data_IF_969399666208
#
_entry.id   IF_969399666208
#
_cell.length_a   1.000
_cell.length_b   1.000
_cell.length_c   1.000
_cell.angle_alpha   90.00
_cell.angle_beta   90.00
_cell.angle_gamma   90.00
#
_symmetry.space_group_name_H-M   'P 1'
#
loop_
_entity.id
_entity.type
_entity.pdbx_description
1 polymer ?
#
# COMPACT_ATOMS: atom_id res chain seq x y z
N UNK A 1 7.47 9.63 14.19
CA UNK A 1 6.32 9.21 14.96
C UNK A 1 5.07 9.17 13.62
N UNK A 2 4.65 8.28 13.68
CA UNK A 2 3.83 7.62 12.29
C UNK A 2 2.08 7.79 12.91
N UNK A 3 1.93 9.26 12.49
CA UNK A 3 0.34 9.38 12.63
C UNK A 3 -0.91 8.63 12.10
N UNK A 4 -2.10 8.11 12.46
CA UNK A 4 -2.77 7.60 11.47
C UNK A 4 -4.15 8.51 11.69
N UNK A 5 -4.79 8.69 10.58
CA UNK A 5 -5.45 9.56 9.84
C UNK A 5 -6.41 8.76 9.16
N UNK A 6 -7.86 8.24 10.30
CA UNK A 6 -9.11 8.39 10.04
C UNK A 6 -9.64 9.31 8.77
N UNK A 7 -9.42 8.73 7.25
CA UNK A 7 -10.45 10.05 6.61
C UNK A 7 -11.31 8.82 5.78
N UNK A 8 -12.50 9.58 5.09
CA UNK A 8 -13.40 9.52 4.02
C UNK A 8 -13.19 9.85 2.55
N UNK A 9 -12.62 9.50 1.71
CA UNK A 9 -12.85 9.63 0.31
C UNK A 9 -14.02 11.27 -0.16
N UNK A 10 -14.02 11.99 0.29
CA UNK A 10 -15.39 12.61 -0.56
C UNK A 10 -15.43 14.37 0.33
N UNK A 11 -15.31 14.97 -0.69
CA UNK A 11 -15.58 16.33 -0.10
C UNK A 11 -16.79 16.20 0.65
N UNK A 12 -17.25 16.73 2.10
CA UNK A 12 -18.36 16.97 2.83
C UNK A 12 -18.63 18.88 2.51
N UNK A 13 -19.60 18.85 1.55
CA UNK A 13 -20.25 19.96 0.84
C UNK A 13 -21.48 19.28 0.49
N UNK A 14 -22.82 20.08 0.25
CA UNK A 14 -23.85 18.84 -0.23
C UNK A 14 -23.79 19.40 -2.35
N UNK A 15 -22.77 19.37 -2.71
CA UNK A 15 -22.05 19.33 -4.10
C UNK A 15 -22.07 17.56 -3.95
N UNK A 16 -22.71 16.87 -4.54
CA UNK A 16 -22.31 15.41 -5.02
C UNK A 16 -21.67 16.08 -6.26
N UNK A 17 -20.22 16.55 -6.41
CA UNK A 17 -18.91 16.40 -7.17
C UNK A 17 -19.57 15.00 -7.64
N UNK A 18 -20.22 14.87 -9.06
CA UNK A 18 -20.23 14.46 -10.23
C UNK A 18 -18.97 13.77 -10.67
N UNK A 19 -18.96 12.65 -11.10
CA UNK A 19 -17.76 12.04 -11.49
C UNK A 19 -17.19 12.64 -12.56
N UNK A 20 -16.18 13.49 -12.52
CA UNK A 20 -15.84 14.33 -13.87
C UNK A 20 -14.76 13.06 -13.97
N UNK A 21 -15.29 12.05 -15.55
CA UNK A 21 -14.58 11.31 -15.93
C UNK A 21 -12.90 11.89 -16.25
N UNK A 22 -12.02 12.53 -15.42
CA UNK A 22 -10.89 13.15 -15.50
C UNK A 22 -10.22 13.53 -14.76
N UNK A 23 -10.67 12.87 -13.18
CA UNK A 23 -9.71 13.36 -12.17
C UNK A 23 -8.77 12.27 -11.67
N UNK A 24 -7.50 13.06 -11.80
CA UNK A 24 -6.44 11.76 -11.68
C UNK A 24 -6.29 11.30 -10.15
N UNK A 25 -6.48 9.86 -10.09
CA UNK A 25 -6.39 8.58 -8.87
C UNK A 25 -5.22 8.89 -7.95
N UNK A 26 -5.41 9.70 -6.80
CA UNK A 26 -4.60 9.94 -5.73
C UNK A 26 -3.40 8.86 -4.98
N UNK A 27 -2.10 8.51 -5.71
CA UNK A 27 -1.34 7.21 -5.38
C UNK A 27 -0.88 7.12 -3.88
N UNK A 28 -0.80 5.71 -3.76
CA UNK A 28 -0.53 6.23 -1.83
C UNK A 28 1.35 6.29 -2.19
N UNK A 29 1.85 7.45 -1.11
CA UNK A 29 2.85 7.95 -1.30
C UNK A 29 3.53 8.98 -1.83
N UNK A 30 2.18 9.50 -2.42
CA UNK A 30 2.18 10.85 -3.16
C UNK A 30 2.79 11.96 -2.06
N UNK A 31 3.29 13.28 -2.65
CA UNK A 31 3.25 14.39 -1.44
C UNK A 31 1.47 14.81 -1.91
N UNK A 32 0.91 15.42 -0.20
CA UNK A 32 0.12 15.80 0.10
C UNK A 32 -0.06 16.69 1.48
N UNK A 33 -0.45 18.23 1.15
CA UNK A 33 -0.56 18.71 2.72
C UNK A 33 -1.48 18.30 3.39
N UNK A 34 -1.06 17.86 4.79
CA UNK A 34 -1.88 17.67 5.55
C UNK A 34 -1.95 18.97 6.54
N UNK A 35 -3.48 19.43 6.69
CA UNK A 35 -3.66 20.54 7.97
C UNK A 35 -4.56 19.96 9.42
N UNK A 36 -3.94 19.87 10.10
CA UNK A 36 -4.90 19.65 11.55
C UNK A 36 -4.40 20.92 12.47
N UNK A 37 -5.91 21.28 12.05
CA UNK A 37 -6.11 22.66 13.36
C UNK A 37 -5.09 23.90 12.80
N UNK A 38 -4.29 24.33 13.52
CA UNK A 38 -3.21 25.26 13.72
C UNK A 38 -1.89 24.48 12.86
N UNK A 39 -1.46 22.96 13.02
CA UNK A 39 -0.49 22.40 12.14
C UNK A 39 -0.64 22.30 10.87
N UNK A 40 0.14 22.79 9.77
CA UNK A 40 0.25 21.95 8.56
C UNK A 40 1.58 21.69 8.29
N UNK A 41 1.50 20.40 7.69
CA UNK A 41 2.98 19.80 7.24
C UNK A 41 2.40 19.18 6.03
N UNK A 42 4.22 19.16 5.08
CA UNK A 42 3.60 18.00 3.94
C UNK A 42 4.28 16.70 4.44
N UNK A 43 3.48 15.58 3.77
CA UNK A 43 3.61 14.01 4.02
C UNK A 43 3.80 13.24 2.80
N UNK A 44 3.92 12.00 2.99
CA UNK A 44 3.95 10.81 2.11
C UNK A 44 2.78 9.73 2.32
N UNK A 45 1.84 9.76 2.54
CA UNK A 45 0.83 8.82 2.89
C UNK A 45 1.21 7.49 2.80
N UNK A 46 0.26 6.59 4.01
CA UNK A 46 0.87 5.08 2.91
C UNK A 46 -0.56 5.29 3.79
N UNK A 47 -1.68 4.50 2.45
CA UNK A 47 -3.15 4.38 2.32
C UNK A 47 -2.90 3.18 3.08
N UNK A 48 -4.31 2.64 3.71
CA UNK A 48 -4.95 0.94 4.24
C UNK A 48 -5.80 0.88 4.70
N UNK A 49 -6.86 0.33 4.20
CA UNK A 49 -7.85 -0.69 5.49
C UNK A 49 -8.08 -0.17 6.47
N UNK A 50 -8.94 0.75 6.88
CA UNK A 50 -9.20 0.58 8.11
C UNK A 50 -10.82 -0.26 8.91
N UNK A 51 -10.15 -1.44 9.02
CA UNK A 51 -10.89 -2.14 9.92
C UNK A 51 -11.07 -2.34 11.63
N UNK A 52 -11.45 -2.21 12.54
CA UNK A 52 -11.25 -2.51 13.53
C UNK A 52 -11.44 -3.84 14.61
N UNK A 53 -11.06 -4.96 13.08
CA UNK A 53 -10.87 -6.52 13.98
C UNK A 53 -9.84 -6.60 13.68
N UNK A 54 -8.70 -6.25 13.03
CA UNK A 54 -8.04 -6.69 12.18
C UNK A 54 -6.33 -5.79 12.82
N UNK A 55 -5.27 -6.36 13.29
CA UNK A 55 -3.96 -5.44 13.45
C UNK A 55 -3.15 -5.47 12.25
N UNK A 56 -3.43 -5.82 11.25
CA UNK A 56 -2.88 -6.49 9.85
C UNK A 56 -3.80 -5.26 8.84
N UNK A 57 -3.22 -4.24 8.54
CA UNK A 57 -4.00 -3.52 7.90
C UNK A 57 -3.58 -3.81 5.88
N UNK A 58 -4.55 -4.01 5.26
CA UNK A 58 -4.17 -4.08 3.97
C UNK A 58 -3.85 -2.68 3.36
N UNK A 59 -2.70 -2.80 2.57
CA UNK A 59 -2.20 -1.17 1.74
C UNK A 59 -3.44 -1.41 0.47
N UNK A 60 -3.51 0.19 0.22
CA UNK A 60 -3.96 0.27 -0.76
C UNK A 60 -2.94 1.66 -1.98
N UNK A 61 -3.24 1.02 -3.06
CA UNK A 61 -2.25 1.79 -3.85
C UNK A 61 -2.73 3.18 -4.69
N UNK A 62 -3.93 3.64 -4.11
CA UNK A 62 -4.73 4.31 -4.50
C UNK A 62 -5.77 4.69 -3.15
N UNK A 63 -5.77 5.62 -3.18
CA UNK A 63 -7.16 6.28 -2.28
C UNK A 63 -8.66 5.65 -2.54
N UNK A 64 -9.16 5.62 -1.73
CA UNK A 64 -10.55 4.84 -2.32
C UNK A 64 -11.41 6.03 -2.57
N UNK A 65 -12.19 6.14 -3.43
CA UNK A 65 -13.24 7.20 -4.36
C UNK A 65 -14.71 7.29 -3.84
N UNK A 66 -15.25 6.06 -3.01
CA UNK A 66 -16.25 5.44 -3.01
C UNK A 66 -16.70 5.78 -1.29
N UNK A 67 -16.19 7.13 -1.22
CA UNK A 67 -16.83 7.41 0.17
C UNK A 67 -16.50 5.81 1.33
N UNK A 68 -15.81 5.15 0.84
CA UNK A 68 -15.13 3.77 1.93
C UNK A 68 -13.98 4.65 3.33
N UNK A 69 -14.26 4.23 4.05
CA UNK A 69 -13.05 4.49 5.17
C UNK A 69 -12.11 3.87 5.09
N UNK A 70 -10.72 4.95 5.34
CA UNK A 70 -9.28 4.36 4.98
C UNK A 70 -8.66 4.92 5.92
N UNK A 71 -7.36 4.36 6.00
CA UNK A 71 -6.67 4.91 6.76
C UNK A 71 -5.27 5.57 6.31
N UNK A 72 -4.79 6.40 6.90
CA UNK A 72 -3.49 6.80 5.71
C UNK A 72 -2.61 7.05 7.16
N UNK A 73 -1.20 6.34 7.13
CA UNK A 73 -0.44 6.12 7.75
C UNK A 73 1.01 7.38 7.68
N UNK A 74 0.86 8.23 8.19
CA UNK A 74 2.17 9.21 7.68
C UNK A 74 2.87 9.89 8.48
N UNK A 75 4.08 10.66 8.70
CA UNK A 75 5.30 11.02 9.71
C UNK A 75 4.50 12.19 9.69
N UNK A 76 4.31 12.58 11.07
CA UNK A 76 4.02 14.29 11.16
C UNK A 76 4.40 14.46 12.46
N UNK A 77 3.66 16.07 13.09
CA UNK A 77 4.08 16.44 14.36
C UNK A 77 2.76 15.95 14.97
N UNK A 78 3.20 15.33 16.36
CA UNK A 78 2.12 14.29 17.42
C UNK A 78 0.91 15.71 17.41
N UNK A 79 -0.50 14.73 17.37
CA UNK A 79 -1.62 15.53 17.68
C UNK A 79 -2.51 14.46 18.67
N UNK A 80 -2.83 15.14 19.36
CA UNK A 80 -3.97 14.36 20.02
C UNK A 80 -5.29 14.40 19.67
N UNK A 81 -5.71 13.42 20.00
CA UNK A 81 -7.11 13.50 19.56
C UNK A 81 -8.22 13.84 20.42
N UNK A 82 -9.43 14.23 19.81
CA UNK A 82 -10.06 14.36 18.55
C UNK A 82 -9.28 15.97 17.69
N UNK A 83 -8.67 15.68 16.39
CA UNK A 83 -8.44 16.76 16.20
C UNK A 83 -8.69 15.96 14.23
N UNK A 84 -9.83 17.38 13.49
CA UNK A 84 -9.86 17.12 12.30
C UNK A 84 -8.96 17.55 11.33
N UNK A 85 -8.71 16.61 10.06
CA UNK A 85 -7.39 16.79 9.32
C UNK A 85 -8.40 16.89 8.04
N UNK A 86 -7.68 17.83 7.26
CA UNK A 86 -7.88 17.82 6.04
C UNK A 86 -6.44 17.41 5.24
N UNK A 87 -6.20 17.10 3.95
CA UNK A 87 -5.93 16.54 3.03
C UNK A 87 -6.16 17.15 1.69
N UNK A 88 -5.16 18.11 1.47
CA UNK A 88 -4.73 18.63 -0.15
C UNK A 88 -3.89 18.22 -0.73
N UNK A 89 -3.97 18.09 -1.75
CA UNK A 89 -2.74 18.03 -3.37
C UNK A 89 -2.68 19.25 -3.56
N UNK A 90 -1.75 18.86 -4.08
CA UNK A 90 -0.72 20.52 -5.21
C UNK A 90 -0.75 20.56 -6.37
N UNK A 91 -2.21 21.02 -7.66
CA UNK A 91 -2.07 20.92 -8.40
C UNK A 91 -0.98 21.65 -9.09
N UNK A 92 0.17 20.82 -10.39
CA UNK A 92 0.78 21.61 -11.27
C UNK A 92 0.41 22.37 -12.36
N UNK A 93 0.82 23.81 -11.96
CA UNK A 93 0.58 24.49 -13.43
C UNK A 93 -0.59 25.17 -13.43
N UNK A 94 -1.78 25.55 -11.99
CA UNK A 94 -2.49 26.40 -11.87
C UNK A 94 -2.11 27.54 -10.49
N UNK A 95 -1.28 27.99 -11.27
CA UNK A 95 -1.16 29.67 -10.53
C UNK A 95 -2.04 30.56 -10.15
N UNK A 96 -2.79 30.86 -8.96
CA UNK A 96 -3.67 31.66 -8.86
C UNK A 96 -3.20 33.12 -8.32
N UNK A 97 -3.94 34.39 -9.06
CA UNK A 97 -3.41 35.51 -8.37
C UNK A 97 -2.69 35.53 -6.66
N UNK A 98 -2.81 34.55 -5.90
CA UNK A 98 -2.73 34.19 -4.18
C UNK A 98 -1.56 33.03 -4.06
N UNK A 99 -1.00 32.90 -5.32
CA UNK A 99 0.03 31.13 -5.42
C UNK A 99 -0.73 29.75 -5.71
N UNK A 100 0.09 28.83 -5.54
CA UNK A 100 -0.36 27.71 -6.26
C UNK A 100 -1.62 27.37 -5.58
N UNK A 101 -2.29 26.90 -6.90
CA UNK A 101 -4.16 25.84 -6.02
C UNK A 101 -3.70 24.32 -5.49
N UNK A 102 -4.39 25.01 -4.66
CA UNK A 102 -4.39 23.68 -3.36
C UNK A 102 -5.98 23.04 -3.63
N UNK A 103 -5.97 21.42 -4.02
CA UNK A 103 -7.31 20.92 -3.90
C UNK A 103 -7.41 19.80 -2.91
N UNK A 104 -8.75 20.56 -2.38
CA UNK A 104 -8.83 19.63 -1.04
C UNK A 104 -9.43 17.82 -1.55
N UNK A 105 -8.47 16.75 -1.14
CA UNK A 105 -8.90 15.70 -1.65
C UNK A 105 -9.38 14.55 -0.82
N UNK A 106 -9.09 14.89 1.05
CA UNK A 106 -10.12 14.10 1.55
C UNK A 106 -9.73 15.05 2.97
N UNK A 107 -10.81 14.57 3.73
CA UNK A 107 -11.15 14.92 5.31
C UNK A 107 -11.13 13.78 6.21
N UNK A 108 -10.76 14.16 7.15
CA UNK A 108 -11.15 12.79 8.51
C UNK A 108 -11.01 13.34 9.82
N UNK A 109 -10.24 12.96 10.84
CA UNK A 109 -9.99 12.85 11.89
C UNK A 109 -8.63 11.82 12.10
N UNK A 110 -7.89 12.69 13.24
CA UNK A 110 -6.81 11.77 14.12
C UNK A 110 -7.43 10.52 14.56
N UNK A 111 -6.89 9.66 14.46
CA UNK A 111 -7.22 8.17 14.99
C UNK A 111 -6.42 8.30 16.33
N UNK A 112 -4.68 8.15 16.09
CA UNK A 112 -3.75 8.10 17.10
C UNK A 112 -2.24 8.32 16.48
N UNK A 113 -1.02 8.58 17.06
CA UNK A 113 -0.34 8.70 17.25
C UNK A 113 0.53 7.51 18.04
N UNK A 114 0.10 6.35 16.55
CA UNK A 114 0.48 4.72 16.85
C UNK A 114 1.30 3.88 15.88
N UNK A 115 2.79 3.72 16.01
CA UNK A 115 4.12 3.53 15.87
C UNK A 115 3.95 1.63 15.34
N UNK A 116 2.78 1.32 15.85
CA UNK A 116 2.73 -0.28 15.57
C UNK A 116 1.87 -0.93 15.14
N UNK A 117 0.74 0.23 14.24
CA UNK A 117 -0.27 -0.01 13.02
C UNK A 117 0.81 -0.42 11.81
N UNK A 118 0.24 -2.16 11.52
CA UNK A 118 0.74 -2.95 10.74
C UNK A 118 0.13 -2.84 9.15
N UNK A 119 0.52 -2.13 8.57
CA UNK A 119 0.61 -1.77 6.97
C UNK A 119 0.93 -3.14 6.24
N UNK A 120 0.55 -4.01 5.45
CA UNK A 120 0.79 -5.07 4.39
C UNK A 120 0.30 -5.23 3.04
N UNK A 121 1.28 -5.37 2.31
CA UNK A 121 1.39 -5.69 0.72
C UNK A 121 0.96 -6.53 -0.04
N UNK A 122 -0.10 -6.47 -0.44
CA UNK A 122 -0.32 -8.16 -0.73
C UNK A 122 0.04 -8.37 -2.06
N UNK A 123 0.79 -9.19 -2.60
CA UNK A 123 1.56 -9.55 -4.19
C UNK A 123 1.33 -11.29 -3.94
N UNK A 124 0.46 -10.92 -5.64
CA UNK A 124 0.42 -12.25 -6.05
C UNK A 124 0.93 -13.04 -7.28
N UNK A 125 1.78 -13.78 -7.19
CA UNK A 125 2.67 -14.62 -7.61
C UNK A 125 1.57 -15.67 -8.82
N UNK A 126 1.48 -15.39 -9.68
CA UNK A 126 0.48 -15.99 -10.72
C UNK A 126 1.11 -17.48 -11.79
N UNK A 127 0.66 -18.49 -11.79
CA UNK A 127 1.19 -19.77 -12.26
C UNK A 127 0.09 -19.58 -13.58
N UNK A 128 0.18 -20.86 -14.27
CA UNK A 128 -0.86 -21.47 -15.74
C UNK A 128 -0.76 -22.81 -15.29
N UNK A 129 -1.97 -23.84 -14.56
CA UNK A 129 -2.21 -24.88 -15.04
C UNK A 129 -1.64 -25.57 -16.68
N UNK A 130 -0.76 -26.43 -16.50
CA UNK A 130 0.04 -27.24 -18.08
C UNK A 130 -0.74 -28.56 -18.34
N UNK A 131 -1.18 -29.52 -17.45
CA UNK A 131 -1.76 -30.71 -17.09
C UNK A 131 -2.65 -31.07 -16.09
N UNK A 132 -3.55 -31.09 -16.41
CA UNK A 132 -4.24 -31.56 -15.39
C UNK A 132 -4.83 -33.03 -15.34
N UNK A 133 -4.72 -33.51 -13.85
CA UNK A 133 -5.41 -35.43 -13.82
C UNK A 133 -5.88 -34.87 -12.18
N UNK A 134 -7.20 -35.41 -12.72
CA UNK A 134 -8.09 -35.02 -11.42
C UNK A 134 -7.62 -33.73 -10.18
N UNK A 135 -7.07 -33.53 -9.23
CA UNK A 135 -6.87 -33.21 -8.24
C UNK A 135 -5.48 -32.78 -7.95
N UNK A 136 -4.92 -33.54 -8.95
CA UNK A 136 -3.51 -32.95 -9.48
C UNK A 136 -2.92 -31.82 -10.14
N UNK A 137 -2.30 -31.21 -10.66
CA UNK A 137 -1.83 -30.31 -11.89
C UNK A 137 -0.37 -29.11 -11.86
N UNK A 138 0.40 -29.47 -12.63
CA UNK A 138 1.56 -29.23 -13.42
C UNK A 138 1.37 -28.04 -13.41
N UNK A 139 1.82 -26.89 -12.86
CA UNK A 139 1.97 -25.25 -13.26
C UNK A 139 3.09 -25.10 -14.04
N UNK A 140 2.90 -23.81 -15.00
CA UNK A 140 4.18 -23.05 -14.99
C UNK A 140 4.14 -21.71 -14.93
N UNK A 141 4.63 -21.18 -15.17
CA UNK A 141 5.53 -19.78 -15.03
C UNK A 141 5.07 -18.91 -13.73
N UNK A 142 5.06 -19.70 -13.05
CA UNK A 142 4.91 -19.01 -11.20
C UNK A 142 6.47 -19.02 -10.93
N UNK A 143 7.40 -19.88 -11.03
CA UNK A 143 8.60 -19.84 -10.80
C UNK A 143 9.68 -20.30 -12.17
N UNK A 144 10.81 -20.25 -11.95
CA UNK A 144 11.53 -20.39 -12.67
C UNK A 144 12.54 -21.05 -12.49
N UNK A 145 13.31 -21.50 -11.35
CA UNK A 145 14.23 -22.28 -10.97
C UNK A 145 13.32 -23.27 -9.77
N UNK A 146 14.29 -24.55 -9.54
CA UNK A 146 13.38 -25.73 -8.72
C UNK A 146 13.69 -25.35 -6.99
N UNK A 147 14.79 -24.68 -7.14
CA UNK A 147 15.17 -24.29 -5.50
C UNK A 147 13.92 -23.26 -5.05
N UNK A 148 13.67 -22.50 -5.90
CA UNK A 148 11.99 -21.46 -5.48
C UNK A 148 11.03 -22.34 -5.09
N UNK A 149 11.14 -23.39 -5.70
CA UNK A 149 9.46 -24.18 -5.65
C UNK A 149 9.60 -24.96 -4.59
N UNK A 150 10.90 -25.23 -4.17
CA UNK A 150 11.20 -26.33 -2.41
C UNK A 150 11.15 -25.36 -1.82
N UNK A 151 11.60 -23.90 -1.56
CA UNK A 151 11.24 -22.85 -0.74
C UNK A 151 10.00 -22.41 -0.30
N UNK A 152 9.04 -22.01 -1.76
CA UNK A 152 8.11 -21.70 -1.55
C UNK A 152 7.07 -23.36 -1.03
N UNK A 153 7.63 -24.69 -0.86
CA UNK A 153 6.42 -25.89 -1.09
C UNK A 153 5.32 -25.67 -0.12
N UNK A 154 5.69 -25.04 1.64
CA UNK A 154 4.73 -24.77 2.43
C UNK A 154 3.41 -23.95 2.47
N UNK A 155 3.88 -23.06 1.27
CA UNK A 155 2.93 -21.76 0.71
C UNK A 155 1.54 -22.41 0.03
N UNK A 156 0.96 -21.85 0.73
CA UNK A 156 -0.66 -22.45 0.39
C UNK A 156 -0.59 -21.38 -0.88
N UNK A 157 -1.50 -22.53 -1.75
CA UNK A 157 -1.87 -21.81 -3.34
C UNK A 157 -3.43 -22.03 -3.28
N UNK A 158 -4.04 -20.84 -3.96
CA UNK A 158 -5.19 -20.02 -4.41
C UNK A 158 -5.63 -20.01 -5.24
N UNK A 159 -6.39 -20.66 -6.32
CA UNK A 159 -7.34 -20.15 -7.79
C UNK A 159 -7.98 -18.76 -8.10
N UNK A 160 -7.80 -18.26 -8.81
CA UNK A 160 -8.99 -17.26 -8.80
C UNK A 160 -10.75 -17.88 -9.01
N UNK A 161 -10.65 -19.61 -9.04
CA UNK A 161 -11.93 -19.41 -9.38
C UNK A 161 -11.92 -20.39 -7.97
N UNK A 162 -11.27 -19.51 -6.54
CA UNK A 162 -11.45 -20.27 -5.28
C UNK A 162 -11.46 -21.20 -4.78
N UNK A 163 -10.61 -22.23 -5.64
CA UNK A 163 -9.59 -23.45 -5.09
C UNK A 163 -8.59 -23.31 -4.27
N UNK A 164 -8.42 -24.04 -3.25
CA UNK A 164 -7.16 -23.97 -2.57
C UNK A 164 -6.25 -25.18 -2.47
N UNK A 165 -5.00 -25.47 -2.77
CA UNK A 165 -3.97 -26.03 -2.63
C UNK A 165 -2.60 -26.05 -2.30
N UNK A 166 -1.70 -26.55 -2.45
CA UNK A 166 -0.24 -26.61 -2.03
C UNK A 166 0.41 -27.29 -2.79
N UNK A 167 1.82 -27.06 -2.83
CA UNK A 167 3.00 -27.51 -3.42
C UNK A 167 3.06 -28.91 -3.33
N UNK A 168 3.48 -30.03 -4.22
CA UNK A 168 3.84 -31.62 -3.66
C UNK A 168 5.52 -31.45 -3.88
N UNK A 169 5.68 -31.57 -5.34
CA UNK A 169 7.38 -31.14 -5.72
C UNK A 169 7.42 -30.44 -6.86
N UNK A 170 8.56 -30.24 -6.91
CA UNK A 170 9.38 -29.92 -7.99
C UNK A 170 9.38 -30.50 -9.27
N UNK A 171 8.91 -30.62 -10.41
CA UNK A 171 8.90 -30.83 -11.36
C UNK A 171 10.35 -30.63 -12.58
N UNK A 172 11.41 -31.55 -12.69
CA UNK A 172 12.33 -30.81 -13.99
C UNK A 172 13.16 -29.23 -13.01
N UNK A 173 13.29 -29.29 -14.26
CA UNK A 173 14.93 -28.29 -13.93
C UNK A 173 13.47 -26.50 -14.14
N UNK A 174 12.82 -26.49 -14.38
CA UNK A 174 12.39 -24.71 -15.02
C UNK A 174 11.16 -24.40 -14.23
N UNK A 175 11.42 -24.30 -12.92
CA UNK A 175 10.44 -24.46 -11.64
C UNK A 175 8.99 -24.58 -12.25
N UNK A 176 9.04 -25.63 -12.98
CA UNK A 176 7.78 -26.36 -13.18
C UNK A 176 7.37 -26.78 -12.14
N UNK A 177 6.15 -26.91 -11.33
CA UNK A 177 5.84 -27.49 -9.96
C UNK A 177 4.59 -28.48 -10.04
N UNK A 178 4.45 -29.49 -9.58
CA UNK A 178 3.30 -30.29 -8.94
C UNK A 178 2.59 -29.91 -7.71
N UNK A 179 1.06 -29.37 -7.99
CA UNK A 179 0.52 -28.86 -7.21
C UNK A 179 -0.81 -29.86 -6.71
N UNK A 180 -1.36 -29.82 -5.78
CA UNK A 180 -2.74 -30.95 -5.46
C UNK A 180 -3.27 -29.74 -5.04
N UNK A 181 -4.75 -30.08 -5.40
CA UNK A 181 -5.89 -29.09 -4.98
C UNK A 181 -7.14 -29.63 -4.25
N UNK A 182 -8.04 -29.16 -3.47
CA UNK A 182 -9.18 -29.63 -3.09
C UNK A 182 -9.91 -29.99 -4.06
N UNK A 183 -10.37 -29.64 -5.47
CA UNK A 183 -11.06 -30.20 -6.28
C UNK A 183 -10.34 -30.41 -7.80
N UNK A 184 -11.34 -30.68 -8.53
CA UNK A 184 -10.55 -30.85 -9.88
C UNK A 184 -9.94 -29.07 -10.49
N UNK A 185 -9.26 -28.75 -10.39
CA UNK A 185 -8.78 -27.55 -11.37
C UNK A 185 -9.12 -27.48 -12.67
N UNK A 186 -9.59 -26.27 -13.68
CA UNK A 186 -10.12 -26.07 -14.96
C UNK A 186 -8.69 -25.42 -15.35
N UNK A 187 -8.19 -25.97 -16.78
CA UNK A 187 -7.28 -25.69 -17.31
C UNK A 187 -6.89 -24.18 -17.45
N UNK A 188 -8.38 -23.23 -17.92
CA UNK A 188 -7.94 -22.05 -17.69
C UNK A 188 -7.96 -20.86 -16.39
N UNK A 189 -8.00 -21.74 -15.70
CA UNK A 189 -7.64 -21.37 -14.27
C UNK A 189 -6.01 -20.78 -14.15
N UNK A 190 -5.97 -19.59 -12.90
CA UNK A 190 -4.73 -19.20 -12.79
C UNK A 190 -5.03 -19.32 -10.99
N UNK A 191 -3.72 -19.96 -10.86
CA UNK A 191 -3.16 -20.08 -9.63
C UNK A 191 -2.60 -19.12 -8.90
N UNK A 192 -2.29 -18.80 -7.73
CA UNK A 192 -2.41 -17.69 -7.16
C UNK A 192 -1.49 -18.09 -5.98
N UNK A 193 -0.07 -17.39 -6.10
CA UNK A 193 0.93 -17.81 -4.38
C UNK A 193 0.58 -16.28 -3.68
N UNK A 194 -0.09 -16.09 -2.52
CA UNK A 194 -0.44 -14.61 -2.20
C UNK A 194 0.63 -14.74 -1.18
N UNK A 195 1.84 -13.36 -1.20
CA UNK A 195 2.57 -13.28 -0.27
C UNK A 195 2.54 -12.07 0.15
N UNK A 196 2.87 -11.37 1.69
CA UNK A 196 2.48 -10.00 2.02
C UNK A 196 3.77 -9.95 2.60
N UNK A 197 3.96 -8.33 1.87
CA UNK A 197 5.02 -7.54 2.75
C UNK A 197 4.58 -6.39 3.58
N UNK A 198 5.45 -6.06 4.53
CA UNK A 198 5.31 -4.88 5.39
C UNK A 198 5.77 -3.93 4.62
N UNK A 199 5.00 -2.39 4.65
CA UNK A 199 5.11 -1.43 4.54
C UNK A 199 5.09 -0.27 5.59
N UNK A 200 6.05 0.66 5.36
CA UNK A 200 5.86 1.72 6.24
C UNK A 200 6.08 3.05 5.50
N UNK A 201 5.51 3.64 6.20
CA UNK A 201 6.02 5.20 5.72
C UNK A 201 6.58 5.78 5.32
N UNK A 202 7.03 6.56 4.40
CA UNK A 202 8.22 7.75 3.84
C UNK A 202 8.23 8.70 4.60
N UNK A 203 9.54 8.86 4.99
CA UNK A 203 9.41 10.87 5.26
C UNK A 203 9.29 11.74 4.44
N UNK A 204 8.49 12.35 4.36
CA UNK A 204 8.10 13.44 3.17
C UNK A 204 10.01 14.49 3.16
N UNK A 205 10.70 14.04 2.23
CA UNK A 205 11.72 15.08 1.98
C UNK A 205 11.39 16.45 2.00
N UNK A 206 11.72 16.85 3.10
CA UNK A 206 11.48 18.54 3.18
C UNK A 206 12.64 18.35 2.29
N UNK A 207 12.18 19.22 0.73
CA UNK A 207 13.52 20.03 0.42
C UNK A 207 13.09 21.65 1.43
N UNK A 208 14.44 22.18 2.27
CA UNK A 208 14.11 23.37 2.38
C UNK A 208 13.61 24.21 1.49
N UNK A 209 12.46 24.86 1.55
CA UNK A 209 12.01 26.22 0.63
C UNK A 209 13.69 26.60 0.11
N UNK A 210 13.68 27.00 -1.16
CA UNK A 210 15.12 27.48 -1.66
C UNK A 210 15.01 28.97 -1.09
N UNK A 211 15.41 29.19 0.23
CA UNK A 211 15.33 30.57 0.94
C UNK A 211 16.11 30.12 1.60
N UNK A 212 16.86 29.47 1.85
CA UNK A 212 17.93 29.78 3.11
C UNK A 212 19.16 28.49 2.88
N UNK A 213 20.47 28.91 2.83
CA UNK A 213 21.50 28.71 2.17
C UNK A 213 22.55 27.87 3.79
N UNK A 214 21.55 26.77 4.34
CA UNK A 214 22.21 26.14 5.28
C UNK A 214 22.11 24.44 4.84
N UNK A 215 22.97 24.10 4.52
CA UNK A 215 23.48 22.46 4.29
C UNK A 215 23.03 21.63 5.51
N UNK A 216 22.32 21.39 5.72
CA UNK A 216 21.71 20.18 6.45
C UNK A 216 22.38 18.59 5.92
N UNK A 217 23.63 18.41 5.78
CA UNK A 217 23.47 16.87 5.39
C UNK A 217 24.89 16.38 6.36
N UNK A 218 24.75 16.77 7.91
CA UNK A 218 25.59 16.03 9.02
C UNK A 218 24.86 16.13 10.05
N UNK A 219 23.48 15.75 9.99
CA UNK A 219 23.27 15.15 11.46
C UNK A 219 22.33 13.49 11.05
N UNK A 220 23.11 12.71 10.28
CA UNK A 220 22.91 11.51 11.17
C UNK A 220 24.31 11.05 11.92
N UNK A 221 24.57 10.34 12.73
CA UNK A 221 25.58 9.71 13.53
C UNK A 221 25.98 8.37 12.41
N UNK A 222 26.94 8.76 12.09
CA UNK A 222 27.34 7.35 11.24
C UNK A 222 27.52 6.24 12.41
N UNK A 223 27.39 4.87 11.84
CA UNK A 223 27.54 3.36 12.32
C UNK A 223 28.41 3.47 13.35
N UNK A 224 28.60 3.09 14.34
CA UNK A 224 30.16 2.73 14.82
C UNK A 224 30.29 1.18 15.07
N UNK A 225 30.44 1.03 13.69
CA UNK A 225 31.09 -1.12 13.64
C UNK A 225 31.91 -1.16 12.50
N UNK A 226 32.49 -0.08 12.10
CA UNK A 226 34.08 -0.22 11.27
C UNK A 226 35.60 0.48 12.02
N UNK A 227 35.63 -0.57 13.27
CA UNK A 227 37.31 -0.25 13.74
C UNK A 227 37.00 -1.59 14.51
N UNK A 228 37.79 -2.82 13.42
CA UNK A 228 38.53 -3.74 14.53
C UNK A 228 38.21 -5.06 12.94
#
# INVERSE_FOLDING_TARGET
LSDSIAGHGGTTDGSQQEHTDGEIPIKSKDVLTFRCGWRTWKGRPVFSQHNLNCDKHKFERFLPQNGAFFAASVFGPVTYTPCPVLVFREQAGAVDHHGKREELVAMGSMLNADANRIVVKRIILTGYPVRVRKRHAIVKYMFYNPEDVQWFKPAGLVTKHGLHGHIVESNGDHGTMKCLFNAPIKQHDTVCLPLYKRIYPKLANTMPSQDDGVSVRSMLPKDPLEVL
#
